data_IF_180936815851
#
_entry.id   IF_180936815851
#
_cell.length_a   1.000
_cell.length_b   1.000
_cell.length_c   1.000
_cell.angle_alpha   90.00
_cell.angle_beta   90.00
_cell.angle_gamma   90.00
#
_symmetry.space_group_name_H-M   'P 1'
#
loop_
_entity.id
_entity.type
_entity.pdbx_description
1 polymer ?
#
# COMPACT_ATOMS: atom_id res chain seq x y z
N UNK A 1 8.27 -20.38 16.76
CA UNK A 1 7.44 -19.31 15.82
C UNK A 1 6.97 -19.61 14.62
N UNK A 2 5.32 -18.93 14.43
CA UNK A 2 4.48 -19.25 12.89
C UNK A 2 4.58 -17.73 12.72
N UNK A 3 4.62 -17.30 11.48
CA UNK A 3 4.63 -16.33 10.96
C UNK A 3 3.53 -16.45 9.61
N UNK A 4 2.60 -15.55 9.36
CA UNK A 4 2.10 -15.72 7.77
C UNK A 4 1.24 -14.57 7.66
N UNK A 5 1.42 -13.57 6.59
CA UNK A 5 0.19 -12.65 6.11
C UNK A 5 0.06 -12.79 4.59
N UNK A 6 -1.24 -13.24 4.67
CA UNK A 6 -1.96 -13.72 3.67
C UNK A 6 -2.26 -12.83 2.95
N UNK A 7 -2.54 -12.94 1.32
CA UNK A 7 -2.98 -11.41 0.88
C UNK A 7 -4.03 -12.27 -0.47
N UNK A 8 -5.04 -11.95 -0.24
CA UNK A 8 -6.05 -12.44 -1.63
C UNK A 8 -5.69 -11.96 -2.99
N UNK A 9 -4.80 -10.75 -3.54
CA UNK A 9 -4.39 -10.14 -4.28
C UNK A 9 -5.48 -8.84 -4.46
N UNK A 10 -5.57 -8.31 -5.83
CA UNK A 10 -6.49 -7.21 -5.80
C UNK A 10 -8.29 -7.96 -6.77
N UNK A 11 -9.30 -7.24 -7.03
CA UNK A 11 -10.19 -7.77 -6.79
C UNK A 11 -10.83 -6.73 -8.49
N UNK A 12 -9.22 -6.67 -9.19
CA UNK A 12 -9.63 -5.97 -10.48
C UNK A 12 -8.70 -6.61 -11.21
N UNK A 13 -8.86 -6.46 -13.11
CA UNK A 13 -8.56 -7.30 -13.49
C UNK A 13 -7.28 -6.13 -14.21
N UNK A 14 -6.01 -5.87 -13.64
CA UNK A 14 -5.19 -4.66 -13.89
C UNK A 14 -4.58 -5.21 -15.73
N UNK A 15 -4.73 -6.16 -16.04
CA UNK A 15 -4.14 -6.69 -16.98
C UNK A 15 -5.18 -6.65 -18.19
N UNK A 16 -6.27 -6.67 -18.16
CA UNK A 16 -7.54 -6.57 -18.59
C UNK A 16 -7.42 -7.82 -19.40
N UNK A 17 -7.18 -9.02 -18.83
CA UNK A 17 -7.76 -10.49 -19.44
C UNK A 17 -9.43 -11.08 -19.51
N UNK A 18 -9.61 -10.75 -18.15
CA UNK A 18 -10.95 -10.94 -17.72
C UNK A 18 -11.18 -10.96 -16.49
N UNK A 19 -10.08 -11.54 -15.63
CA UNK A 19 -10.38 -12.36 -14.20
C UNK A 19 -9.28 -11.47 -13.45
N UNK A 20 -9.99 -11.25 -12.36
CA UNK A 20 -9.39 -10.70 -11.30
C UNK A 20 -7.78 -10.92 -10.79
N UNK A 21 -6.80 -9.78 -10.74
CA UNK A 21 -5.44 -10.25 -10.63
C UNK A 21 -5.62 -10.77 -8.88
N UNK A 22 -5.18 -12.24 -8.48
CA UNK A 22 -5.02 -13.00 -7.53
C UNK A 22 -3.53 -13.23 -7.22
N UNK A 23 -3.29 -12.98 -5.72
CA UNK A 23 -2.26 -13.39 -5.60
C UNK A 23 -1.62 -14.85 -5.02
N UNK A 24 -0.99 -15.03 -6.26
CA UNK A 24 -0.85 -16.94 -5.70
C UNK A 24 0.41 -16.66 -5.11
N UNK A 25 1.21 -15.83 -4.28
CA UNK A 25 2.55 -16.19 -4.18
C UNK A 25 2.29 -16.09 -2.53
N UNK A 26 2.15 -16.96 -1.19
CA UNK A 26 1.99 -16.89 -0.21
C UNK A 26 3.03 -17.93 0.59
N UNK A 27 3.65 -17.15 1.61
CA UNK A 27 4.82 -17.83 2.16
C UNK A 27 4.58 -18.10 4.13
N UNK A 28 4.67 -19.05 4.58
CA UNK A 28 4.71 -19.22 5.64
C UNK A 28 6.13 -19.30 6.11
N UNK A 29 6.52 -18.51 7.08
CA UNK A 29 7.58 -18.53 7.73
C UNK A 29 7.55 -19.61 9.32
N UNK A 30 8.52 -20.19 9.64
CA UNK A 30 8.69 -20.99 10.62
C UNK A 30 10.32 -21.12 11.12
N UNK A 31 10.17 -20.33 12.88
CA UNK A 31 11.57 -20.17 13.23
C UNK A 31 11.32 -20.95 14.87
N UNK A 32 12.72 -21.39 15.11
CA UNK A 32 13.00 -21.55 16.35
C UNK A 32 12.78 -20.27 17.36
N UNK A 33 12.20 -20.64 18.61
CA UNK A 33 12.61 -19.20 19.54
C UNK A 33 14.02 -19.85 20.71
N UNK A 34 14.76 -18.97 20.87
CA UNK A 34 16.10 -19.36 21.31
C UNK A 34 16.14 -18.81 22.40
N UNK A 35 16.18 -20.05 23.24
CA UNK A 35 16.60 -20.50 24.84
C UNK A 35 17.91 -20.24 25.17
N UNK A 36 19.01 -19.62 25.04
CA UNK A 36 20.15 -20.21 25.30
C UNK A 36 20.79 -19.32 26.68
N UNK A 37 22.19 -19.60 27.06
CA UNK A 37 22.88 -18.56 28.07
C UNK A 37 23.47 -17.68 27.54
N UNK A 38 23.95 -16.91 26.34
CA UNK A 38 23.98 -16.68 25.49
C UNK A 38 22.86 -15.03 25.24
N UNK A 39 23.75 -14.20 24.34
CA UNK A 39 22.65 -13.12 24.43
C UNK A 39 21.85 -13.41 22.93
N UNK A 40 20.62 -12.70 22.69
CA UNK A 40 19.89 -12.78 21.97
C UNK A 40 20.23 -12.00 20.36
N UNK A 41 21.02 -10.97 20.40
CA UNK A 41 21.78 -10.62 19.45
C UNK A 41 22.89 -11.58 18.43
N UNK A 42 23.49 -12.50 19.81
CA UNK A 42 24.34 -13.14 19.08
C UNK A 42 24.03 -14.36 18.37
N UNK A 43 22.92 -15.39 18.85
CA UNK A 43 22.13 -15.96 18.50
C UNK A 43 21.33 -15.34 17.02
N UNK A 44 20.89 -14.25 17.15
CA UNK A 44 19.83 -13.86 15.66
C UNK A 44 21.20 -14.09 14.62
N UNK A 45 22.69 -14.00 14.99
CA UNK A 45 23.50 -13.96 13.54
C UNK A 45 23.62 -15.35 13.19
N UNK A 46 23.18 -16.33 13.79
CA UNK A 46 23.73 -17.47 13.56
C UNK A 46 22.42 -18.54 12.49
N UNK A 47 22.32 -18.42 11.76
CA UNK A 47 20.82 -19.08 10.67
C UNK A 47 21.10 -20.83 11.72
N UNK A 48 21.08 -21.59 11.95
CA UNK A 48 20.97 -22.87 12.60
C UNK A 48 19.99 -22.43 14.10
N UNK A 49 20.47 -21.56 14.69
CA UNK A 49 19.62 -20.75 15.85
C UNK A 49 18.22 -20.55 15.49
N UNK A 50 18.38 -19.77 14.26
CA UNK A 50 17.30 -19.10 13.53
C UNK A 50 15.98 -20.43 13.19
N UNK A 51 16.56 -21.45 12.36
CA UNK A 51 15.43 -21.89 11.23
C UNK A 51 16.23 -23.47 12.26
N UNK A 52 14.91 -24.59 11.73
CA UNK A 52 14.61 -25.83 11.90
C UNK A 52 15.65 -26.50 10.63
N UNK A 53 15.75 -27.78 10.76
CA UNK A 53 15.77 -28.31 9.43
C UNK A 53 14.71 -28.55 8.89
N UNK A 54 14.52 -28.17 7.66
CA UNK A 54 13.08 -28.65 6.81
C UNK A 54 13.19 -30.26 6.83
N UNK A 55 13.87 -31.10 6.81
CA UNK A 55 13.39 -32.36 7.01
C UNK A 55 13.11 -33.04 7.91
N UNK A 56 12.87 -32.35 8.91
CA UNK A 56 12.30 -32.94 10.44
C UNK A 56 10.95 -31.70 10.35
N UNK A 57 10.47 -31.00 9.76
CA UNK A 57 8.67 -30.48 10.11
C UNK A 57 8.21 -30.62 8.26
N UNK A 58 7.00 -30.73 9.23
CA UNK A 58 6.05 -31.27 8.00
C UNK A 58 5.02 -29.61 8.19
N UNK A 59 5.37 -28.79 6.78
CA UNK A 59 4.28 -27.81 7.08
C UNK A 59 3.17 -27.54 6.03
N UNK A 60 1.89 -27.76 6.28
CA UNK A 60 0.70 -27.68 5.52
C UNK A 60 -0.36 -26.43 5.92
N UNK A 61 -1.32 -26.69 5.44
CA UNK A 61 -2.17 -26.11 5.36
C UNK A 61 -3.79 -26.34 4.43
N UNK A 62 -4.66 -26.01 5.72
CA UNK A 62 -6.10 -26.65 5.62
C UNK A 62 -7.12 -26.03 5.57
N UNK A 63 -8.31 -25.82 4.67
CA UNK A 63 -9.23 -25.05 4.94
C UNK A 63 -10.48 -25.41 5.88
N UNK A 64 -10.83 -24.67 6.59
CA UNK A 64 -11.82 -24.55 7.96
C UNK A 64 -12.83 -24.61 7.47
N UNK A 65 -13.95 -25.53 7.78
CA UNK A 65 -15.55 -25.62 7.06
C UNK A 65 -16.21 -25.82 8.17
N UNK A 66 -16.80 -25.02 9.34
CA UNK A 66 -17.84 -25.53 10.27
C UNK A 66 -16.88 -26.68 11.31
N UNK A 67 -16.17 -25.51 11.18
CA UNK A 67 -15.01 -26.24 12.74
C UNK A 67 -14.07 -27.71 12.44
N UNK A 68 -13.88 -27.74 10.82
CA UNK A 68 -13.62 -29.29 10.63
C UNK A 68 -12.60 -28.96 9.53
N UNK A 69 -11.20 -29.27 9.90
CA UNK A 69 -10.22 -28.70 8.64
C UNK A 69 -10.07 -29.84 7.89
N UNK A 70 -10.87 -29.89 6.41
CA UNK A 70 -10.35 -30.52 5.13
C UNK A 70 -9.71 -30.85 4.67
N UNK A 71 -8.99 -31.44 3.62
CA UNK A 71 -7.68 -32.02 3.15
C UNK A 71 -6.56 -31.27 3.41
N UNK A 72 -5.88 -31.99 3.64
CA UNK A 72 -3.94 -31.63 3.80
C UNK A 72 -3.28 -31.14 3.05
N UNK A 73 -3.02 -29.63 2.77
CA UNK A 73 -2.36 -29.33 1.37
C UNK A 73 -1.04 -29.33 1.58
N UNK A 74 0.15 -29.89 2.02
CA UNK A 74 1.42 -29.68 1.76
C UNK A 74 2.31 -28.24 1.11
N UNK A 75 2.87 -27.45 2.15
CA UNK A 75 3.97 -26.13 1.41
C UNK A 75 5.09 -26.76 0.98
N UNK A 76 5.30 -26.34 0.25
CA UNK A 76 6.78 -26.17 -1.18
C UNK A 76 7.83 -25.74 -0.11
N UNK A 77 8.85 -26.29 0.18
CA UNK A 77 10.09 -25.81 0.89
C UNK A 77 11.08 -25.12 -0.20
N UNK A 78 11.14 -23.68 0.41
CA UNK A 78 11.93 -22.62 -0.58
C UNK A 78 13.12 -22.65 0.37
N UNK A 79 14.20 -22.53 -0.34
CA UNK A 79 15.53 -22.44 0.02
C UNK A 79 16.83 -21.04 -0.55
N UNK A 80 16.92 -19.61 -0.35
CA UNK A 80 17.74 -18.73 -0.68
C UNK A 80 17.55 -17.96 -2.38
N UNK A 81 17.55 -19.00 -3.19
CA UNK A 81 18.01 -18.37 -4.63
C UNK A 81 17.05 -19.40 -5.55
N UNK A 82 15.52 -19.40 -5.55
CA UNK A 82 14.63 -20.24 -6.45
C UNK A 82 13.58 -18.87 -6.84
N UNK A 83 13.60 -17.70 -6.08
CA UNK A 83 12.39 -17.13 -6.33
C UNK A 83 13.00 -16.03 -7.25
N UNK A 84 13.02 -15.69 -8.16
CA UNK A 84 13.32 -14.93 -9.62
C UNK A 84 12.82 -13.70 -9.21
N UNK A 85 12.42 -12.75 -8.26
CA UNK A 85 11.90 -11.88 -8.08
C UNK A 85 12.18 -11.04 -6.62
N UNK A 86 12.46 -10.27 -6.47
CA UNK A 86 12.97 -9.05 -4.63
C UNK A 86 12.27 -9.75 -3.72
N UNK A 87 12.53 -11.05 -3.39
CA UNK A 87 12.08 -11.69 -1.53
C UNK A 87 13.65 -11.83 -1.06
N UNK A 88 14.54 -10.73 -1.22
CA UNK A 88 16.14 -10.85 -0.43
C UNK A 88 15.40 -10.01 1.15
N UNK A 89 16.08 -10.71 1.83
CA UNK A 89 16.05 -10.63 3.08
C UNK A 89 16.57 -9.44 3.19
N UNK A 90 15.87 -8.06 3.81
CA UNK A 90 16.71 -6.86 4.23
C UNK A 90 17.94 -6.76 4.89
N UNK A 91 18.69 -6.08 5.02
CA UNK A 91 19.57 -5.99 6.17
C UNK A 91 19.34 -6.19 7.11
N UNK A 92 20.04 -6.49 8.40
CA UNK A 92 19.58 -6.19 10.14
C UNK A 92 20.27 -7.52 10.31
N UNK A 93 20.14 -7.29 11.97
CA UNK A 93 20.91 -8.33 13.26
C UNK A 93 20.62 -9.96 12.61
N UNK A 94 19.61 -10.17 12.35
CA UNK A 94 19.42 -11.07 11.85
C UNK A 94 20.51 -11.88 9.97
N UNK A 95 20.69 -13.43 10.97
CA UNK A 95 21.59 -13.77 9.77
C UNK A 95 20.94 -13.80 8.16
N UNK A 96 21.26 -13.30 7.28
CA UNK A 96 21.19 -13.67 5.98
C UNK A 96 21.23 -14.79 4.81
N UNK A 97 22.37 -16.10 5.75
CA UNK A 97 22.22 -17.22 5.15
C UNK A 97 21.32 -17.82 5.86
N UNK A 98 20.96 -19.01 4.34
CA UNK A 98 19.79 -20.04 5.24
C UNK A 98 18.92 -19.53 4.98
N UNK A 99 17.70 -18.34 4.52
CA UNK A 99 16.67 -17.98 4.43
C UNK A 99 15.48 -19.15 3.78
N UNK A 100 14.46 -19.67 4.44
CA UNK A 100 13.93 -20.83 4.79
C UNK A 100 12.21 -19.95 4.77
N UNK A 101 11.52 -20.50 3.74
CA UNK A 101 9.95 -20.08 3.54
C UNK A 101 9.35 -21.57 3.27
N UNK A 102 8.01 -21.41 3.25
CA UNK A 102 7.00 -22.40 2.71
C UNK A 102 5.98 -22.01 1.92
N UNK A 103 6.35 -22.33 1.01
CA UNK A 103 5.08 -21.41 -0.44
C UNK A 103 3.58 -22.41 -0.50
N UNK A 104 2.88 -21.60 -0.42
CA UNK A 104 1.55 -22.16 -0.66
C UNK A 104 2.01 -23.02 -2.28
N UNK A 105 1.31 -24.50 -1.96
CA UNK A 105 0.93 -24.83 -3.24
C UNK A 105 0.46 -24.67 -4.29
N UNK A 106 0.17 -24.65 -5.61
CA UNK A 106 -0.48 -23.96 -6.61
C UNK A 106 -1.67 -24.68 -6.44
N UNK A 107 -2.39 -25.74 -5.62
CA UNK A 107 -3.61 -26.36 -5.74
C UNK A 107 -4.55 -25.40 -4.21
N UNK A 108 -3.70 -25.17 -3.50
CA UNK A 108 -4.47 -23.65 -2.55
C UNK A 108 -3.75 -22.50 -2.93
N UNK A 109 -3.11 -21.78 -3.90
CA UNK A 109 -2.31 -20.47 -3.99
C UNK A 109 -3.62 -19.40 -4.22
N UNK A 110 -5.11 -19.97 -4.68
CA UNK A 110 -5.92 -19.11 -4.42
C UNK A 110 -6.45 -18.85 -3.24
N UNK A 111 -6.63 -18.59 -2.84
CA UNK A 111 -6.88 -17.68 -1.05
C UNK A 111 -8.50 -17.64 -1.06
N UNK A 112 -8.66 -17.20 -1.51
CA UNK A 112 -10.44 -16.76 -2.39
C UNK A 112 -11.14 -17.84 -3.22
N UNK A 113 -11.23 -19.15 -2.79
CA UNK A 113 -12.00 -20.36 -3.56
C UNK A 113 -13.46 -19.44 -3.87
N UNK A 114 -13.93 -19.92 -5.08
CA UNK A 114 -15.17 -18.98 -5.65
C UNK A 114 -16.44 -19.28 -5.32
N UNK A 115 -16.59 -20.20 -4.01
CA UNK A 115 -18.19 -20.20 -3.45
C UNK A 115 -18.19 -20.17 -1.95
N UNK A 116 -17.37 -19.81 -1.12
CA UNK A 116 -17.73 -19.44 0.46
C UNK A 116 -15.93 -18.91 0.81
N UNK A 117 -16.91 -17.13 0.92
CA UNK A 117 -15.98 -16.57 1.70
C UNK A 117 -15.41 -16.31 3.09
N UNK A 118 -16.12 -17.19 3.58
CA UNK A 118 -16.37 -16.90 5.32
C UNK A 118 -15.07 -18.20 6.07
N UNK A 119 -14.78 -18.94 4.84
CA UNK A 119 -13.56 -20.02 5.21
C UNK A 119 -12.10 -19.39 5.83
N UNK A 120 -12.15 -20.24 7.13
CA UNK A 120 -10.59 -19.84 7.44
C UNK A 120 -9.44 -20.93 7.25
N UNK A 121 -8.29 -20.41 6.92
CA UNK A 121 -7.41 -21.47 6.53
C UNK A 121 -6.71 -21.57 7.95
N UNK A 122 -6.49 -22.70 8.15
CA UNK A 122 -5.52 -23.30 9.02
C UNK A 122 -4.45 -23.81 8.90
N UNK A 123 -3.12 -23.04 9.44
CA UNK A 123 -1.36 -23.33 8.69
C UNK A 123 -1.50 -24.14 10.04
N UNK A 124 -0.41 -25.38 9.93
CA UNK A 124 0.05 -26.61 10.67
C UNK A 124 1.75 -26.45 10.29
N UNK A 125 1.95 -26.86 11.35
CA UNK A 125 3.76 -27.51 11.60
C UNK A 125 3.61 -28.71 12.72
N UNK A 126 4.00 -29.28 11.93
CA UNK A 126 4.41 -30.69 13.02
C UNK A 126 6.13 -30.98 12.70
N UNK A 127 6.39 -31.20 13.80
CA UNK A 127 8.22 -31.14 14.05
C UNK A 127 7.83 -32.85 14.05
N UNK A 128 8.46 -34.11 13.50
CA UNK A 128 8.37 -35.48 12.63
C UNK A 128 9.33 -35.95 13.86
N UNK A 129 10.50 -34.78 14.55
CA UNK A 129 11.53 -35.50 15.81
C UNK A 129 11.23 -35.91 17.06
N UNK A 130 9.57 -34.30 17.83
CA UNK A 130 9.64 -34.27 18.76
C UNK A 130 8.15 -34.99 18.87
N UNK A 131 7.64 -34.77 17.95
CA UNK A 131 5.64 -34.87 17.58
C UNK A 131 4.80 -33.47 17.98
N UNK A 132 6.04 -32.13 18.45
CA UNK A 132 5.10 -31.43 18.66
C UNK A 132 4.60 -30.54 16.97
N UNK A 133 3.21 -30.41 17.48
CA UNK A 133 1.98 -29.41 16.40
C UNK A 133 1.90 -27.99 17.48
N UNK A 134 2.07 -27.40 16.24
CA UNK A 134 1.64 -25.58 16.61
C UNK A 134 0.87 -25.38 15.19
N UNK A 135 -0.25 -24.65 15.54
CA UNK A 135 -1.11 -24.20 14.14
C UNK A 135 -1.70 -22.75 14.66
N UNK A 136 -2.10 -22.01 13.46
CA UNK A 136 -3.07 -20.87 13.80
C UNK A 136 -3.90 -20.57 12.15
N UNK A 137 -4.86 -20.14 12.92
CA UNK A 137 -6.55 -19.96 11.58
C UNK A 137 -6.16 -18.58 11.54
N UNK A 138 -7.03 -18.27 10.43
CA UNK A 138 -7.02 -17.02 9.89
C UNK A 138 -8.24 -17.07 8.77
N UNK A 139 -9.03 -16.27 8.83
CA UNK A 139 -9.95 -15.92 7.32
C UNK A 139 -9.16 -14.74 6.69
N UNK A 140 -9.43 -14.82 5.58
CA UNK A 140 -9.04 -14.16 4.78
C UNK A 140 -10.28 -12.74 4.33
N UNK A 141 -8.94 -11.63 4.15
CA UNK A 141 -9.81 -10.66 3.68
C UNK A 141 -9.71 -10.69 2.54
N UNK A 142 -11.00 -10.15 1.45
CA UNK A 142 -11.45 -10.59 0.59
C UNK A 142 -10.38 -9.16 -0.49
N UNK A 143 -10.55 -9.29 -1.36
CA UNK A 143 -9.75 -8.41 -2.68
C UNK A 143 -10.84 -7.19 -2.24
N UNK A 144 -10.12 -5.76 -2.12
CA UNK A 144 -10.68 -4.57 -2.07
C UNK A 144 -10.86 -4.11 -3.26
N UNK A 145 -12.16 -3.44 -3.52
CA UNK A 145 -12.83 -2.96 -4.41
C UNK A 145 -13.58 -1.57 -4.17
N UNK A 146 -11.90 -0.47 -5.22
CA UNK A 146 -12.59 0.66 -4.93
C UNK A 146 -13.74 1.59 -5.99
N UNK A 147 -14.11 2.34 -5.87
CA UNK A 147 -15.50 2.80 -6.32
C UNK A 147 -15.05 4.27 -6.97
N UNK A 148 -14.56 5.00 -5.97
CA UNK A 148 -13.96 5.93 -6.39
C UNK A 148 -12.44 6.39 -5.50
N UNK A 149 -11.58 6.90 -5.92
CA UNK A 149 -11.24 7.19 -7.70
C UNK A 149 -11.42 5.94 -8.20
N UNK A 150 -11.83 5.91 -9.59
CA UNK A 150 -11.75 5.04 -10.93
C UNK A 150 -9.83 5.11 -11.27
N UNK A 151 -9.61 4.20 -11.85
CA UNK A 151 -8.69 3.99 -13.01
C UNK A 151 -8.42 4.91 -14.11
N UNK A 152 -9.70 5.29 -14.27
CA UNK A 152 -9.84 5.92 -15.99
C UNK A 152 -11.02 6.23 -15.72
N UNK A 153 -11.29 7.40 -17.21
CA UNK A 153 -11.89 8.34 -17.47
C UNK A 153 -12.15 10.02 -16.56
N UNK A 154 -13.31 10.48 -16.29
CA UNK A 154 -13.52 11.17 -15.81
C UNK A 154 -13.73 11.49 -14.57
N UNK A 155 -13.91 10.30 -13.89
CA UNK A 155 -13.86 9.58 -11.78
C UNK A 155 -12.24 9.65 -11.61
N UNK A 156 -11.37 9.54 -12.38
CA UNK A 156 -9.88 9.44 -12.42
C UNK A 156 -9.31 10.74 -11.74
N UNK A 157 -10.10 11.77 -12.01
CA UNK A 157 -9.62 13.21 -11.53
C UNK A 157 -9.94 13.64 -10.26
N UNK A 158 -9.10 13.89 -9.40
CA UNK A 158 -8.81 14.95 -8.14
C UNK A 158 -9.36 15.76 -8.31
N UNK A 159 -10.11 16.80 -7.62
CA UNK A 159 -10.31 18.00 -7.37
C UNK A 159 -10.52 18.35 -6.20
N UNK A 160 -9.59 19.57 -5.35
CA UNK A 160 -9.49 19.68 -4.27
C UNK A 160 -9.64 21.69 -4.61
N UNK A 161 -10.30 22.15 -4.23
CA UNK A 161 -10.90 23.50 -4.05
C UNK A 161 -11.63 23.94 -3.03
N UNK A 162 -11.95 25.56 -3.59
CA UNK A 162 -13.14 25.87 -2.45
C UNK A 162 -14.53 25.24 -2.35
N UNK A 163 -14.82 25.09 -1.88
CA UNK A 163 -15.77 24.05 -1.49
C UNK A 163 -15.78 22.38 -1.64
N UNK A 164 -14.76 21.71 -2.47
CA UNK A 164 -14.65 20.22 -2.82
C UNK A 164 -13.38 19.81 -1.98
N UNK A 165 -14.02 18.19 -1.54
CA UNK A 165 -13.31 17.81 -1.08
C UNK A 165 -12.97 16.60 -1.78
N UNK A 166 -11.73 15.17 -1.60
CA UNK A 166 -12.20 14.17 -2.48
C UNK A 166 -11.93 13.49 -1.54
N UNK A 167 -13.17 12.06 -1.76
CA UNK A 167 -13.62 10.97 -1.38
C UNK A 167 -12.90 9.86 -1.87
N UNK A 168 -12.37 9.07 -0.67
CA UNK A 168 -12.01 7.53 -1.39
C UNK A 168 -13.22 6.74 -0.93
N UNK A 169 -13.58 6.06 -1.94
CA UNK A 169 -14.81 5.04 -1.51
C UNK A 169 -14.50 3.91 -1.72
N UNK A 170 -14.71 2.80 -0.69
CA UNK A 170 -14.10 1.30 -0.67
C UNK A 170 -15.43 0.58 -0.67
N UNK A 171 -15.68 -0.29 -1.58
CA UNK A 171 -16.83 -1.30 -1.13
C UNK A 171 -16.43 -2.16 0.26
N UNK A 172 -16.78 -2.03 1.63
CA UNK A 172 -16.37 -3.20 2.75
C UNK A 172 -15.87 -4.32 1.75
N UNK A 173 -14.74 -4.71 2.48
CA UNK A 173 -14.25 -6.23 2.17
C UNK A 173 -14.68 -7.02 2.89
N UNK A 174 -15.22 -8.15 2.94
CA UNK A 174 -15.46 -9.15 3.93
C UNK A 174 -14.04 -9.64 4.68
N UNK A 175 -14.49 -9.47 6.02
CA UNK A 175 -13.47 -9.80 6.95
C UNK A 175 -11.80 -8.62 7.08
N UNK A 176 -12.22 -7.49 6.21
CA UNK A 176 -11.52 -6.62 6.89
C UNK A 176 -11.90 -5.73 7.99
N UNK A 177 -11.22 -5.38 9.08
CA UNK A 177 -11.46 -4.80 10.06
C UNK A 177 -10.82 -3.17 10.07
N UNK A 178 -10.02 -3.26 9.56
CA UNK A 178 -9.14 -1.71 9.30
C UNK A 178 -8.56 -1.88 8.14
N UNK A 179 -8.82 -0.36 7.46
CA UNK A 179 -8.69 0.00 6.05
C UNK A 179 -7.02 1.10 6.66
N UNK A 180 -5.96 1.19 6.28
CA UNK A 180 -4.95 2.56 6.10
C UNK A 180 -4.90 2.68 4.63
N UNK A 181 -4.59 3.75 4.77
CA UNK A 181 -4.65 4.40 3.21
C UNK A 181 -3.50 5.52 3.06
N UNK A 182 -2.50 4.92 2.41
CA UNK A 182 -1.71 6.20 2.07
C UNK A 182 -1.60 6.95 0.89
N UNK A 183 -1.16 8.30 0.80
CA UNK A 183 -1.69 8.92 -0.46
C UNK A 183 -0.09 9.49 -0.61
N UNK A 184 0.52 9.54 -2.01
CA UNK A 184 1.75 9.86 -2.21
C UNK A 184 1.70 10.82 -3.36
N UNK A 185 2.29 12.07 -3.35
CA UNK A 185 2.35 13.08 -4.16
C UNK A 185 3.84 13.10 -4.34
N UNK A 186 3.67 12.55 -6.59
CA UNK A 186 4.88 12.90 -7.21
C UNK A 186 4.94 13.71 -7.74
N UNK A 187 6.69 14.65 -7.67
CA UNK A 187 7.10 15.87 -8.41
C UNK A 187 8.13 15.72 -8.80
N UNK A 188 8.99 16.64 -9.79
CA UNK A 188 10.14 16.62 -9.91
C UNK A 188 10.35 17.96 -9.37
N UNK A 189 11.96 18.17 -9.02
CA UNK A 189 12.87 19.30 -9.10
C UNK A 189 13.78 19.54 -10.29
N UNK A 190 13.76 20.51 -10.86
CA UNK A 190 14.48 21.01 -12.01
C UNK A 190 15.50 22.04 -11.51
N UNK A 191 16.71 21.75 -11.30
CA UNK A 191 17.85 22.40 -11.09
C UNK A 191 17.55 24.01 -11.74
N UNK A 192 18.22 25.01 -10.96
CA UNK A 192 18.21 25.86 -11.91
C UNK A 192 18.70 26.20 -13.34
N UNK A 193 20.53 25.93 -13.13
CA UNK A 193 20.97 26.05 -14.02
C UNK A 193 20.52 24.90 -15.26
N UNK A 194 19.61 24.19 -15.00
CA UNK A 194 19.15 22.88 -15.66
C UNK A 194 18.16 23.69 -16.43
N UNK A 195 17.10 24.63 -15.83
CA UNK A 195 15.94 25.54 -16.70
C UNK A 195 16.25 26.38 -16.89
N UNK A 196 17.56 27.29 -17.06
CA UNK A 196 17.89 27.69 -17.93
C UNK A 196 18.76 27.74 -18.91
N UNK A 197 19.22 25.98 -19.02
CA UNK A 197 19.72 25.51 -20.34
C UNK A 197 18.74 25.17 -20.99
N UNK A 198 17.30 24.62 -20.81
CA UNK A 198 16.36 23.84 -21.41
C UNK A 198 15.73 25.21 -22.19
N UNK A 199 15.54 26.24 -21.66
CA UNK A 199 15.11 27.59 -21.99
C UNK A 199 15.66 28.00 -23.11
N UNK A 200 17.34 27.87 -23.24
CA UNK A 200 18.10 27.87 -24.20
C UNK A 200 17.55 27.50 -25.21
N UNK A 201 17.93 26.38 -24.99
CA UNK A 201 17.60 25.21 -26.07
C UNK A 201 15.94 25.60 -26.81
N UNK A 202 14.98 26.08 -25.97
CA UNK A 202 14.04 26.27 -26.57
C UNK A 202 12.71 25.24 -26.08
N UNK A 203 13.41 24.11 -25.04
CA UNK A 203 12.47 23.15 -24.30
C UNK A 203 11.35 24.04 -23.98
N UNK A 204 10.41 23.58 -23.44
CA UNK A 204 9.36 24.25 -22.62
C UNK A 204 8.79 23.20 -21.32
N UNK A 205 9.35 21.71 -21.78
CA UNK A 205 9.33 20.98 -20.39
C UNK A 205 10.96 20.82 -19.94
N UNK A 206 10.81 20.38 -18.33
CA UNK A 206 12.22 19.79 -18.03
C UNK A 206 12.84 18.71 -18.69
N UNK A 207 14.19 18.96 -19.08
CA UNK A 207 15.09 18.10 -19.69
C UNK A 207 16.11 17.62 -19.27
N UNK A 208 16.54 18.66 -18.71
CA UNK A 208 18.07 18.81 -18.01
C UNK A 208 18.14 19.19 -16.30
N UNK A 209 18.94 18.57 -15.59
CA UNK A 209 19.14 18.76 -14.23
C UNK A 209 17.62 18.22 -13.17
N UNK A 210 17.16 17.25 -13.18
CA UNK A 210 15.92 16.59 -13.21
C UNK A 210 16.16 15.56 -12.03
N UNK A 211 15.19 16.22 -10.75
CA UNK A 211 15.33 14.49 -9.50
C UNK A 211 14.23 14.59 -9.24
N UNK A 212 13.82 13.46 -9.14
CA UNK A 212 12.19 12.73 -9.34
C UNK A 212 12.08 12.99 -7.34
N UNK A 213 10.75 13.65 -6.70
CA UNK A 213 10.55 13.83 -5.51
C UNK A 213 9.16 12.99 -5.26
N UNK A 214 8.82 12.59 -4.07
CA UNK A 214 7.58 12.35 -3.86
C UNK A 214 7.76 12.85 -2.02
N UNK A 215 6.33 13.12 -1.68
CA UNK A 215 5.68 13.02 -0.05
C UNK A 215 4.85 11.91 -0.10
N UNK A 216 4.63 11.51 1.09
CA UNK A 216 3.97 10.50 1.54
C UNK A 216 2.97 10.93 2.35
N UNK A 217 1.83 10.71 2.12
CA UNK A 217 0.50 11.34 3.66
C UNK A 217 0.02 9.66 4.32
N UNK A 218 0.37 9.17 5.14
CA UNK A 218 -0.55 8.19 5.71
C UNK A 218 -2.15 9.42 6.48
N UNK A 219 -3.01 8.55 5.44
CA UNK A 219 -4.24 8.98 6.25
C UNK A 219 -5.05 8.45 7.14
N UNK A 220 -5.96 9.25 7.77
CA UNK A 220 -6.60 8.23 9.24
C UNK A 220 -6.89 7.15 8.94
N UNK A 221 -6.46 5.86 10.03
CA UNK A 221 -7.68 4.63 9.67
C UNK A 221 -8.58 4.44 9.98
N UNK A 222 -9.53 3.57 8.59
CA UNK A 222 -11.11 3.94 8.92
C UNK A 222 -11.39 2.12 9.52
N UNK A 223 -11.67 1.73 11.19
CA UNK A 223 -12.40 0.93 11.79
C UNK A 223 -13.88 0.41 11.05
N UNK A 224 -13.80 -1.02 10.08
CA UNK A 224 -14.74 -1.60 9.84
C UNK A 224 -15.90 -1.94 11.27
N UNK A 225 -17.66 -1.65 10.92
CA UNK A 225 -18.06 -1.81 12.06
C UNK A 225 -18.71 -3.38 11.68
N UNK A 226 -19.51 -3.87 12.69
CA UNK A 226 -19.45 -5.64 12.40
C UNK A 226 -20.35 -5.88 10.69
N UNK A 227 -21.35 -4.47 10.09
CA UNK A 227 -22.30 -5.25 8.99
C UNK A 227 -21.10 -4.76 7.72
N UNK A 228 -19.77 -4.04 7.66
CA UNK A 228 -18.96 -4.08 7.00
C UNK A 228 -17.71 -5.40 6.73
N UNK A 229 -17.56 -5.22 8.59
CA UNK A 229 -16.77 -6.43 8.55
C UNK A 229 -17.48 -8.12 7.84
N UNK A 230 -19.27 -7.92 7.68
CA UNK A 230 -19.34 -9.19 7.23
C UNK A 230 -20.22 -9.02 5.80
N UNK A 231 -19.79 -7.69 5.26
CA UNK A 231 -20.41 -7.45 3.92
C UNK A 231 -20.08 -8.66 2.78
N UNK A 232 -21.29 -8.90 2.27
CA UNK A 232 -21.07 -9.51 0.62
C UNK A 232 -20.32 -9.55 -0.01
N UNK A 233 -19.82 -9.87 -1.03
CA UNK A 233 -19.12 -9.61 -2.26
C UNK A 233 -19.33 -8.47 -3.37
N UNK A 234 -20.64 -8.40 -3.12
CA UNK A 234 -21.27 -7.18 -3.93
C UNK A 234 -22.32 -6.25 -2.72
N UNK A 235 -21.56 -5.58 -1.50
CA UNK A 235 -22.62 -4.93 -0.64
C UNK A 235 -23.19 -3.91 -1.14
N UNK A 236 -24.30 -3.55 -0.47
CA UNK A 236 -25.71 -2.73 -1.12
C UNK A 236 -24.23 -0.99 -0.49
N UNK A 237 -24.49 0.09 -1.43
CA UNK A 237 -23.87 1.25 -0.83
C UNK A 237 -23.28 1.94 0.21
N UNK A 238 -24.84 1.80 0.92
CA UNK A 238 -24.43 2.56 2.45
C UNK A 238 -22.97 1.13 3.62
N UNK A 239 -22.51 0.33 2.68
CA UNK A 239 -21.37 -0.26 3.77
C UNK A 239 -20.25 -0.05 2.70
N UNK A 240 -20.44 1.28 2.27
CA UNK A 240 -18.61 1.58 1.64
C UNK A 240 -18.33 2.00 3.04
N UNK A 241 -16.85 2.28 2.99
CA UNK A 241 -15.90 2.41 3.33
C UNK A 241 -15.47 3.89 3.20
N UNK A 242 -15.80 4.87 3.90
CA UNK A 242 -15.33 6.36 3.64
C UNK A 242 -14.27 6.62 3.63
N UNK A 243 -13.48 7.96 3.09
CA UNK A 243 -12.54 8.80 3.43
C UNK A 243 -12.73 9.94 2.85
N UNK A 244 -12.53 11.13 3.52
CA UNK A 244 -12.63 12.35 2.68
C UNK A 244 -11.49 12.84 3.25
N UNK A 245 -10.53 13.38 1.91
CA UNK A 245 -9.53 13.85 2.09
C UNK A 245 -9.68 15.82 1.76
N UNK A 246 -9.75 16.57 2.43
CA UNK A 246 -9.59 17.80 2.32
C UNK A 246 -9.06 18.78 1.99
N UNK A 247 -8.77 19.49 1.16
CA UNK A 247 -8.25 20.15 0.41
C UNK A 247 -7.13 20.70 1.32
N UNK A 248 -7.64 22.04 2.24
CA UNK A 248 -6.57 22.25 3.28
C UNK A 248 -5.83 21.53 3.70
N UNK A 249 -5.83 20.27 4.41
CA UNK A 249 -5.02 19.43 5.14
C UNK A 249 -4.25 18.68 4.07
N UNK A 250 -4.22 18.79 2.73
CA UNK A 250 -3.51 18.22 2.03
C UNK A 250 -2.53 19.48 1.73
N UNK A 251 -3.28 20.60 1.21
CA UNK A 251 -2.11 21.93 1.00
C UNK A 251 -1.15 22.01 2.13
N UNK A 252 -1.56 22.17 3.64
CA UNK A 252 -0.67 21.73 4.82
C UNK A 252 -0.31 20.99 5.08
N UNK A 253 -0.35 19.85 4.31
CA UNK A 253 0.37 18.63 4.31
C UNK A 253 1.88 18.60 3.50
N UNK A 254 1.34 19.03 2.44
CA UNK A 254 2.37 19.40 1.44
C UNK A 254 3.45 20.88 1.77
N UNK A 255 3.03 21.89 2.41
CA UNK A 255 3.52 22.72 2.88
C UNK A 255 4.66 22.34 3.87
N UNK A 256 3.97 21.15 5.05
CA UNK A 256 5.03 21.10 5.80
C UNK A 256 5.98 20.11 5.75
N UNK A 257 5.89 19.36 4.55
CA UNK A 257 6.65 18.08 4.01
C UNK A 257 7.82 18.76 2.95
N UNK A 258 7.33 19.62 2.83
CA UNK A 258 8.56 20.23 0.71
C UNK A 258 8.87 21.77 1.14
N UNK A 259 9.81 21.69 1.01
CA UNK A 259 10.74 22.47 1.58
C UNK A 259 10.22 24.39 0.60
N UNK A 260 9.75 25.48 1.43
CA UNK A 260 9.81 26.34 0.78
C UNK A 260 11.65 27.01 0.34
N UNK A 261 10.88 28.19 -0.89
CA UNK A 261 12.32 28.61 -1.51
C UNK A 261 12.11 30.12 -1.47
N UNK A 262 13.05 31.14 -1.85
CA UNK A 262 12.81 32.08 -2.58
C UNK A 262 12.64 32.64 -3.73
N UNK A 263 10.84 32.27 -3.62
CA UNK A 263 10.67 32.62 -4.86
C UNK A 263 11.31 33.74 -5.99
N UNK A 264 12.18 34.50 -5.71
CA UNK A 264 12.69 35.35 -5.95
C UNK A 264 14.01 35.14 -6.68
N UNK A 265 14.65 34.02 -6.15
CA UNK A 265 15.90 33.29 -6.42
C UNK A 265 15.34 32.17 -6.37
N UNK A 266 14.91 31.16 -6.69
CA UNK A 266 14.60 29.39 -6.28
C UNK A 266 16.00 28.93 -6.61
N UNK A 267 16.43 28.16 -5.80
CA UNK A 267 17.30 26.73 -6.44
C UNK A 267 16.89 25.84 -7.28
N UNK A 268 15.72 25.72 -7.15
CA UNK A 268 14.88 24.68 -8.09
C UNK A 268 13.82 25.22 -8.24
N UNK A 269 13.06 24.59 -9.46
CA UNK A 269 11.79 24.34 -9.80
C UNK A 269 11.07 23.23 -10.25
N UNK A 270 9.83 23.72 -9.36
CA UNK A 270 8.88 21.96 -9.28
C UNK A 270 7.85 21.64 -10.40
N UNK A 271 7.74 20.69 -10.90
CA UNK A 271 6.47 20.26 -11.84
C UNK A 271 6.02 18.59 -11.64
N UNK A 272 4.89 18.89 -11.22
CA UNK A 272 3.92 17.75 -11.09
C UNK A 272 4.48 16.48 -12.30
N UNK A 273 4.34 15.36 -11.55
CA UNK A 273 4.74 14.35 -12.50
C UNK A 273 3.47 14.33 -13.62
N UNK A 274 3.67 13.60 -14.87
CA UNK A 274 2.80 13.11 -15.62
C UNK A 274 1.83 13.97 -16.30
N UNK A 275 2.28 15.71 -16.65
CA UNK A 275 1.27 16.45 -16.82
C UNK A 275 1.06 16.42 -18.49
N UNK A 276 -0.36 16.80 -18.39
CA UNK A 276 -0.94 16.65 -19.55
C UNK A 276 -2.08 17.12 -20.60
N UNK A 277 -2.21 17.57 -21.29
CA UNK A 277 -2.98 18.23 -21.91
C UNK A 277 -3.95 17.46 -22.51
N UNK A 278 -5.39 17.28 -22.00
CA UNK A 278 -6.58 16.04 -22.15
C UNK A 278 -7.05 17.14 -23.40
N UNK A 279 -8.28 16.74 -24.17
CA UNK A 279 -9.41 17.44 -24.76
C UNK A 279 -10.82 16.96 -24.21
N UNK A 280 -11.43 17.76 -24.50
CA UNK A 280 -13.25 17.62 -24.47
C UNK A 280 -13.38 16.26 -24.88
N UNK A 281 -14.24 15.07 -24.33
CA UNK A 281 -14.25 13.93 -25.33
C UNK A 281 -15.51 13.58 -24.72
N UNK A 282 -16.84 13.34 -25.30
CA UNK A 282 -18.39 12.88 -24.74
C UNK A 282 -18.26 11.73 -23.94
N UNK A 283 -17.02 10.88 -24.64
CA UNK A 283 -17.58 9.69 -23.81
C UNK A 283 -16.28 9.25 -22.12
N UNK A 284 -15.83 10.40 -21.81
CA UNK A 284 -14.83 10.39 -20.85
C UNK A 284 -15.21 11.77 -19.86
N UNK A 285 -16.20 12.14 -19.99
CA UNK A 285 -16.74 13.37 -19.05
C UNK A 285 -15.41 14.96 -18.43
N UNK A 286 -14.64 14.53 -19.37
CA UNK A 286 -12.97 15.42 -19.45
C UNK A 286 -13.73 16.50 -19.42
N UNK A 287 -13.19 17.90 -18.79
CA UNK A 287 -13.10 19.25 -20.06
C UNK A 287 -11.83 19.28 -20.30
N UNK A 288 -11.67 20.21 -21.49
CA UNK A 288 -10.07 20.25 -22.13
C UNK A 288 -9.60 21.25 -20.81
N UNK A 289 -8.43 20.63 -20.74
CA UNK A 289 -7.21 21.18 -19.88
C UNK A 289 -6.40 20.68 -19.81
N UNK A 290 -5.64 21.17 -18.87
CA UNK A 290 -4.08 20.72 -17.91
C UNK A 290 -4.87 19.69 -16.88
N UNK A 291 -4.10 18.45 -17.02
CA UNK A 291 -4.00 17.15 -15.87
C UNK A 291 -2.49 16.74 -15.27
N UNK A 292 -2.51 16.06 -14.16
CA UNK A 292 -1.53 16.34 -13.73
C UNK A 292 -1.35 14.31 -13.23
N UNK A 293 -1.05 13.26 -13.29
CA UNK A 293 -1.44 12.02 -13.23
C UNK A 293 -0.05 11.97 -11.86
N UNK A 294 -0.14 12.72 -10.89
CA UNK A 294 0.56 12.89 -9.99
C UNK A 294 0.41 12.26 -8.51
N UNK A 295 -0.43 11.46 -8.49
CA UNK A 295 -0.74 10.87 -7.05
C UNK A 295 -1.25 9.41 -6.98
N UNK A 296 -0.61 9.04 -6.30
CA UNK A 296 -0.93 7.80 -6.00
C UNK A 296 -1.70 7.25 -4.78
N UNK A 297 -2.34 5.83 -4.60
CA UNK A 297 -3.20 5.85 -3.45
C UNK A 297 -2.47 4.20 -3.35
N UNK A 298 -1.33 4.01 -2.38
CA UNK A 298 -1.66 2.67 -1.82
C UNK A 298 -2.84 2.42 -0.78
N UNK A 299 -3.79 1.42 -0.75
CA UNK A 299 -4.86 1.04 0.32
C UNK A 299 -4.67 -0.43 0.77
N UNK A 300 -4.49 -0.54 2.32
CA UNK A 300 -4.23 -1.75 2.77
C UNK A 300 -6.13 -2.17 3.64
N UNK A 301 -6.26 -3.13 3.32
CA UNK A 301 -7.19 -3.71 4.22
C UNK A 301 -6.63 -4.97 5.30
N UNK A 302 -6.71 -5.11 6.34
CA UNK A 302 -6.46 -6.03 7.55
C UNK A 302 -7.67 -6.70 7.88
N UNK A 303 -7.45 -8.00 8.22
CA UNK A 303 -8.41 -8.31 9.26
C UNK A 303 -7.99 -8.56 10.40
N UNK A 304 -9.00 -8.92 11.63
CA UNK A 304 -9.22 -8.74 12.73
C UNK A 304 -7.62 -8.88 13.96
N UNK A 305 -7.46 -9.80 13.13
CA UNK A 305 -6.07 -10.30 14.05
C UNK A 305 -4.90 -9.55 13.49
N UNK A 306 -4.79 -9.07 12.18
CA UNK A 306 -3.88 -8.35 11.95
C UNK A 306 -3.66 -6.60 12.79
N UNK A 307 -5.03 -5.89 12.65
CA UNK A 307 -5.49 -5.13 13.20
C UNK A 307 -5.86 -5.11 14.86
N UNK A 308 -5.42 -6.32 15.59
CA UNK A 308 -5.58 -6.43 16.94
C UNK A 308 -3.63 -6.68 17.18
N UNK A 309 -3.02 -7.13 16.83
CA UNK A 309 -1.58 -7.08 16.47
C UNK A 309 -1.02 -5.27 16.60
N UNK A 310 -1.62 -4.68 15.25
CA UNK A 310 -0.83 -3.51 15.45
C UNK A 310 -1.57 -2.69 16.39
N UNK A 311 -2.64 -2.84 16.68
CA UNK A 311 -2.97 -2.35 18.27
C UNK A 311 -1.80 -2.46 19.57
N UNK A 312 -1.97 -3.80 19.38
CA UNK A 312 -0.95 -4.10 20.39
C UNK A 312 0.72 -3.56 20.49
N UNK A 313 1.04 -3.01 19.16
CA UNK A 313 2.49 -2.60 19.32
C UNK A 313 2.46 -1.24 18.48
N UNK A 314 0.96 -0.32 18.36
CA UNK A 314 0.92 0.56 18.46
C UNK A 314 2.01 1.76 19.31
N UNK A 315 2.63 2.33 19.54
CA UNK A 315 3.17 3.49 19.91
C UNK A 315 2.61 3.84 21.40
N UNK A 316 3.08 3.59 22.40
CA UNK A 316 1.95 4.55 23.88
C UNK A 316 2.83 5.86 24.46
N UNK A 317 2.00 6.42 24.58
CA UNK A 317 2.40 8.02 25.58
C UNK A 317 1.78 8.35 26.85
N UNK A 318 1.23 6.40 27.34
CA UNK A 318 0.78 6.51 28.75
C UNK A 318 1.67 5.92 29.79
N UNK A 319 1.20 5.89 31.25
CA UNK A 319 2.06 5.26 32.29
C UNK A 319 2.23 4.20 32.17
N UNK A 320 1.56 3.03 31.78
CA UNK A 320 1.43 1.81 31.51
C UNK A 320 1.78 1.42 30.03
N UNK A 321 3.25 0.88 29.96
CA UNK A 321 3.97 0.92 28.69
C UNK A 321 4.28 -0.50 28.30
N UNK A 322 3.58 -1.29 29.46
CA UNK A 322 3.51 -2.67 29.14
C UNK A 322 2.56 -3.62 28.68
N UNK A 323 2.36 -3.93 27.29
CA UNK A 323 1.33 -4.64 26.91
C UNK A 323 1.24 -6.35 26.81
N UNK A 324 0.44 -6.96 26.75
CA UNK A 324 0.84 -8.27 26.49
C UNK A 324 0.73 -8.50 24.59
N UNK A 325 1.98 -8.99 24.36
CA UNK A 325 2.01 -9.83 23.31
C UNK A 325 0.85 -10.41 22.40
N UNK A 326 0.63 -9.81 21.22
CA UNK A 326 -0.72 -10.46 20.39
C UNK A 326 0.00 -11.81 20.00
N UNK A 327 -0.44 -12.86 20.14
CA UNK A 327 -0.19 -14.90 19.79
C UNK A 327 -1.41 -15.22 19.36
N UNK A 328 -1.58 -15.43 18.29
CA UNK A 328 -3.08 -16.50 17.58
C UNK A 328 -2.44 -17.67 16.99
N UNK A 329 -1.19 -18.18 17.25
CA UNK A 329 -0.69 -19.79 17.56
C UNK A 329 -0.70 -20.26 18.45
N UNK A 330 -1.40 -21.62 18.10
CA UNK A 330 -1.46 -22.25 19.14
C UNK A 330 -0.06 -23.44 19.47
N UNK A 331 -0.08 -23.81 20.57
CA UNK A 331 1.56 -24.47 21.26
C UNK A 331 2.27 -23.82 20.60
N UNK A 332 2.38 -22.60 20.24
CA UNK A 332 3.54 -21.93 19.58
C UNK A 332 3.44 -19.90 20.02
N UNK A 333 4.41 -19.41 19.29
CA UNK A 333 4.35 -17.95 19.42
C UNK A 333 4.42 -17.51 17.98
N UNK A 334 3.80 -16.50 17.80
CA UNK A 334 3.83 -16.11 16.15
C UNK A 334 2.56 -15.22 16.28
N UNK A 335 2.61 -14.89 14.84
CA UNK A 335 1.30 -13.83 14.04
C UNK A 335 0.62 -13.99 12.73
N UNK A 336 -0.61 -15.08 12.37
CA UNK A 336 -0.89 -15.50 11.22
C UNK A 336 -2.09 -14.82 10.80
N UNK A 337 -2.32 -14.19 9.55
CA UNK A 337 -3.21 -13.26 9.44
C UNK A 337 -3.32 -13.18 8.11
N UNK A 338 -4.47 -11.63 7.46
CA UNK A 338 -4.45 -11.56 6.10
C UNK A 338 -4.74 -10.23 5.84
N UNK A 339 -4.50 -9.81 4.32
CA UNK A 339 -4.52 -7.84 4.48
C UNK A 339 -4.94 -8.45 2.80
N UNK A 340 -5.56 -7.60 2.45
CA UNK A 340 -5.81 -7.13 1.13
C UNK A 340 -5.19 -5.89 0.67
N UNK A 341 -4.48 -5.73 -0.47
CA UNK A 341 -3.59 -4.43 -0.75
C UNK A 341 -4.45 -3.92 -2.40
N UNK A 342 -4.55 -2.76 -2.77
CA UNK A 342 -5.00 -1.99 -3.44
C UNK A 342 -3.69 -0.85 -3.59
N UNK A 343 -3.82 -0.57 -5.42
CA UNK A 343 -2.68 -0.23 -5.37
C UNK A 343 -3.15 0.94 -6.75
N UNK A 344 -3.55 2.12 -6.99
CA UNK A 344 -3.65 3.28 -8.08
C UNK A 344 -2.73 4.00 -8.40
N UNK A 345 -2.16 4.60 -8.86
CA UNK A 345 -1.28 4.75 -10.21
C UNK A 345 -1.50 6.11 -10.47
N UNK A 346 -0.83 7.34 -10.71
CA UNK A 346 -0.69 7.96 -11.81
C UNK A 346 -2.70 8.85 -11.61
N UNK A 347 -3.15 8.99 -11.19
CA UNK A 347 -4.11 9.82 -10.35
C UNK A 347 -4.54 11.20 -10.97
N UNK A 348 -4.89 11.66 -11.89
CA UNK A 348 -5.34 12.62 -11.85
C UNK A 348 -5.23 13.88 -11.33
N UNK A 349 -4.73 15.05 -10.65
CA UNK A 349 -5.40 15.84 -10.63
C UNK A 349 -5.60 17.21 -12.04
N UNK A 350 -6.54 18.18 -11.38
CA UNK A 350 -7.13 19.13 -12.73
C UNK A 350 -6.32 20.35 -12.47
N UNK A 351 -6.31 20.93 -13.41
CA UNK A 351 -5.79 22.48 -13.62
C UNK A 351 -5.63 23.24 -12.20
N UNK A 352 -7.24 23.60 -11.42
CA UNK A 352 -7.63 24.24 -10.20
C UNK A 352 -7.24 23.96 -8.98
N UNK A 353 -6.76 22.40 -9.30
CA UNK A 353 -6.32 21.83 -8.09
C UNK A 353 -4.60 22.39 -8.09
N UNK A 354 -3.98 22.07 -9.37
CA UNK A 354 -2.43 22.68 -9.37
C UNK A 354 -2.20 24.23 -9.41
N UNK A 355 -3.36 25.02 -9.72
CA UNK A 355 -2.72 26.26 -9.48
C UNK A 355 -3.13 26.41 -7.91
N UNK A 356 -3.98 25.80 -7.22
CA UNK A 356 -3.95 25.96 -5.90
C UNK A 356 -2.76 25.41 -4.81
N UNK A 357 -2.36 24.29 -5.82
CA UNK A 357 -0.43 24.24 -5.21
C UNK A 357 0.84 25.51 -5.62
N UNK A 358 0.05 26.02 -6.70
CA UNK A 358 1.36 26.27 -7.18
C UNK A 358 1.35 28.14 -7.29
N UNK A 359 0.24 28.57 -6.60
CA UNK A 359 0.21 29.88 -5.94
C UNK A 359 -1.15 30.53 -5.40
N UNK A 360 -1.95 29.32 -4.74
CA UNK A 360 -2.61 29.00 -3.32
C UNK A 360 -1.63 29.73 -1.89
N UNK A 361 -2.16 30.49 -1.34
CA UNK A 361 -1.90 30.94 0.13
C UNK A 361 -1.36 30.07 1.19
N UNK A 362 -1.35 28.73 1.06
CA UNK A 362 -0.53 27.90 1.95
C UNK A 362 0.55 27.48 0.96
N UNK A 363 0.46 27.36 -0.77
CA UNK A 363 1.87 26.53 -1.06
C UNK A 363 2.71 27.52 -1.77
N UNK A 364 2.06 28.65 -2.12
CA UNK A 364 2.71 29.86 -3.19
C UNK A 364 4.45 29.54 -3.04
N UNK A 365 4.56 29.52 -1.60
CA UNK A 365 6.47 29.28 -1.61
C UNK A 365 7.32 27.82 -2.06
N UNK A 366 6.21 26.96 -2.33
CA UNK A 366 6.35 25.67 -3.11
C UNK A 366 7.35 25.88 -4.31
N UNK A 367 7.09 26.84 -4.77
CA UNK A 367 8.00 27.28 -6.44
C UNK A 367 7.45 26.14 -7.75
N UNK A 368 5.75 25.70 -7.24
CA UNK A 368 5.69 25.13 -8.40
C UNK A 368 4.84 25.32 -9.59
N UNK A 369 5.00 25.25 -10.63
CA UNK A 369 4.85 25.10 -12.52
C UNK A 369 3.05 25.71 -11.94
N UNK A 370 2.97 26.77 -12.51
CA UNK A 370 1.49 26.83 -13.13
C UNK A 370 1.83 26.90 -14.82
N UNK A 371 0.42 26.47 -15.22
CA UNK A 371 0.02 26.58 -16.55
C UNK A 371 -1.21 27.33 -17.24
N UNK A 372 -0.80 28.26 -18.00
CA UNK A 372 -1.87 28.87 -18.90
C UNK A 372 -2.15 29.13 -19.98
N UNK A 373 -2.24 28.10 -20.78
CA UNK A 373 -2.59 28.57 -22.21
C UNK A 373 -2.96 27.14 -22.90
N UNK A 374 -4.50 27.17 -23.50
CA UNK A 374 -5.06 26.70 -24.61
C UNK A 374 -4.46 25.91 -25.68
N UNK A 375 -4.12 26.74 -26.00
CA UNK A 375 -3.25 26.80 -27.41
C UNK A 375 -1.77 26.24 -27.71
N UNK A 376 -1.55 25.93 -26.82
CA UNK A 376 -0.11 25.71 -26.47
C UNK A 376 0.30 25.67 -24.35
N UNK A 377 1.56 24.53 -24.42
CA UNK A 377 1.82 24.54 -23.02
C UNK A 377 3.05 25.54 -22.66
N UNK A 378 2.44 26.99 -22.28
CA UNK A 378 3.05 27.91 -21.28
C UNK A 378 3.13 27.36 -19.94
N UNK A 379 4.44 27.43 -19.43
CA UNK A 379 4.73 27.25 -17.83
C UNK A 379 5.47 28.68 -17.53
N UNK A 380 4.59 29.01 -16.20
CA UNK A 380 5.05 30.16 -15.04
C UNK A 380 5.45 29.24 -14.02
N UNK A 381 6.19 30.39 -13.19
CA UNK A 381 6.40 30.21 -11.70
C UNK A 381 6.15 31.26 -11.26
N UNK A 382 5.74 31.30 -9.51
CA UNK A 382 6.04 32.31 -8.83
C UNK A 382 5.24 32.77 -8.62
N UNK A 383 5.61 34.79 -8.81
CA UNK A 383 4.54 35.85 -9.22
C UNK A 383 3.72 35.93 -10.50
N UNK A 384 5.06 35.02 -11.15
CA UNK A 384 4.41 35.15 -12.61
C UNK A 384 3.02 34.05 -12.65
N UNK A 385 2.54 33.30 -11.74
CA UNK A 385 1.83 32.77 -11.56
C UNK A 385 0.11 32.85 -11.49
N UNK A 386 0.24 34.52 -10.84
CA UNK A 386 -0.85 35.26 -10.46
C UNK A 386 -1.26 36.30 -11.08
N UNK A 387 -0.85 36.45 -12.46
CA UNK A 387 -0.72 37.84 -13.54
C UNK A 387 -1.57 36.80 -14.59
N UNK A 388 -2.80 37.02 -14.30
CA UNK A 388 -3.81 36.69 -15.22
C UNK A 388 -4.69 38.05 -15.89
#
# INVERSE_FOLDING_TARGET
MLYAILNSGVGEDLDLDGQDDINYDHFVRVQKSFLGTGSAYDYANISDSIYYNPEELEVFVQLVQDGMPEVKQELDFIENTALGVDLFKEDGVFSSSNHYLYKFPASVSDLVPFQDLRKKFRISVVNNLTADTTFAETNIVRPMRLTQPRSTGGTSIIQWGEGYGFNIKIKASTNAKMYATLLRFNYIEQSKDGYLYDIAEGNPLPTTGIEYKFVEWTLSDVIANDNQLNASANPPAGSSINLLVSAGTFFEFIQTQISEQDISNPDFYRYPLNSVWMHSGEETGVISGMYHGCIDLNITAVNSELHTYLQANAPTTGLNQERPDYNNVLNGIGHVSSRSVLNMNNLRINQSTMDSISFGEITQNLNFACYKNINGIVIDFGFDCQED
#
